data_IF_292908346796
#
_entry.id   IF_292908346796
#
_cell.length_a   1.000
_cell.length_b   1.000
_cell.length_c   1.000
_cell.angle_alpha   90.00
_cell.angle_beta   90.00
_cell.angle_gamma   90.00
#
_symmetry.space_group_name_H-M   'P 1'
#
loop_
_entity.id
_entity.type
_entity.pdbx_description
1 polymer ?
#
# COMPACT_ATOMS: atom_id res chain seq x y z
N UNK A 1 -2.34 -4.33 17.08
CA UNK A 1 -1.43 -3.01 16.60
C UNK A 1 -0.79 -3.97 15.93
N UNK A 2 -0.79 -4.06 14.55
CA UNK A 2 0.28 -4.98 13.69
C UNK A 2 0.68 -3.81 13.05
N UNK A 3 0.46 -2.26 12.82
CA UNK A 3 0.60 -1.26 11.65
C UNK A 3 1.55 -0.25 12.49
N UNK A 4 2.85 -0.62 13.03
CA UNK A 4 3.72 -0.26 13.15
C UNK A 4 5.42 -0.85 13.15
N UNK A 5 5.70 -1.38 11.80
CA UNK A 5 6.63 -2.00 11.37
C UNK A 5 7.48 -2.59 12.52
N UNK A 6 6.78 -3.44 12.99
CA UNK A 6 7.22 -4.12 14.27
C UNK A 6 7.29 -5.75 13.93
N UNK A 7 7.11 -5.68 12.44
CA UNK A 7 7.51 -7.08 11.80
C UNK A 7 8.77 -7.41 11.40
N UNK A 8 9.90 -7.92 11.88
CA UNK A 8 10.85 -8.52 11.85
C UNK A 8 11.89 -8.33 10.13
N UNK A 9 11.06 -8.19 9.04
CA UNK A 9 11.55 -8.39 7.92
C UNK A 9 11.07 -7.15 7.07
N UNK A 10 12.12 -7.16 6.21
CA UNK A 10 12.20 -5.88 5.27
C UNK A 10 11.18 -5.60 4.40
N UNK A 11 10.76 -6.31 3.98
CA UNK A 11 9.55 -6.08 3.16
C UNK A 11 8.29 -5.83 3.69
N UNK A 12 7.96 -5.40 5.38
CA UNK A 12 7.00 -4.95 6.18
C UNK A 12 7.29 -3.71 6.56
N UNK A 13 8.97 -3.15 6.63
CA UNK A 13 9.35 -1.95 6.51
C UNK A 13 8.61 -1.33 5.77
N UNK A 14 9.20 -1.57 4.08
CA UNK A 14 9.08 -0.28 2.79
C UNK A 14 7.63 -0.71 2.80
N UNK A 15 6.74 -1.63 3.00
CA UNK A 15 5.01 -1.42 2.63
C UNK A 15 4.72 -0.43 4.12
N UNK A 16 4.81 -0.53 5.55
CA UNK A 16 4.66 0.12 6.25
C UNK A 16 5.45 1.82 6.50
N UNK A 17 6.40 2.09 5.38
CA UNK A 17 6.81 3.06 4.75
C UNK A 17 6.03 3.85 4.05
N UNK A 18 5.62 2.84 3.23
CA UNK A 18 4.84 3.31 2.10
C UNK A 18 2.76 3.48 2.36
N UNK A 19 2.57 2.99 3.30
CA UNK A 19 1.34 2.98 3.72
C UNK A 19 1.51 4.58 5.22
N UNK A 20 2.66 4.40 5.78
CA UNK A 20 2.54 5.72 6.58
C UNK A 20 2.71 7.13 5.57
N UNK A 21 3.70 6.93 4.82
CA UNK A 21 3.77 8.33 3.43
C UNK A 21 1.96 8.43 3.17
N UNK A 22 1.35 7.30 2.48
CA UNK A 22 0.20 6.82 1.70
C UNK A 22 -1.03 7.68 3.27
N UNK A 23 -0.77 7.26 4.19
CA UNK A 23 -1.57 7.96 5.59
C UNK A 23 -1.39 9.57 5.30
N UNK A 24 -0.33 9.82 5.36
CA UNK A 24 0.35 11.34 5.76
C UNK A 24 -0.33 11.95 4.56
N UNK A 25 -0.24 11.80 3.67
CA UNK A 25 -1.01 12.18 1.97
C UNK A 25 -2.03 12.20 2.60
N UNK A 26 -2.69 11.21 2.48
CA UNK A 26 -4.21 11.05 2.35
C UNK A 26 -4.80 12.01 3.90
N UNK A 27 -4.01 12.40 4.93
CA UNK A 27 -4.33 12.64 5.18
C UNK A 27 -5.08 14.54 5.12
N UNK A 28 -6.59 14.97 5.40
CA UNK A 28 -7.36 16.09 4.60
C UNK A 28 -6.92 17.24 5.60
N UNK A 29 -5.42 17.22 5.56
CA UNK A 29 -5.62 18.95 6.33
C UNK A 29 -3.36 18.93 6.70
N UNK A 30 -2.61 18.06 6.28
CA UNK A 30 -1.58 19.17 5.90
C UNK A 30 -1.57 19.75 5.53
N UNK A 31 -1.29 21.36 6.15
CA UNK A 31 -1.52 21.93 5.02
C UNK A 31 -0.21 22.50 4.11
N UNK A 32 0.66 22.09 4.96
CA UNK A 32 2.06 22.36 3.56
C UNK A 32 2.13 20.81 2.66
N UNK A 33 1.39 19.54 2.43
CA UNK A 33 1.27 19.33 1.25
C UNK A 33 0.38 19.79 0.49
N UNK A 34 -0.74 19.95 0.85
CA UNK A 34 -2.01 20.83 0.08
C UNK A 34 -1.25 22.32 -0.80
N UNK A 35 -0.98 23.03 0.55
CA UNK A 35 -0.18 24.10 -0.68
C UNK A 35 0.54 23.63 -2.06
N UNK A 36 1.48 23.21 -1.54
CA UNK A 36 2.43 22.64 -2.52
C UNK A 36 1.83 22.18 -3.43
N UNK A 37 0.69 21.56 -3.64
CA UNK A 37 -0.14 20.50 -4.75
C UNK A 37 -0.53 21.66 -5.79
N UNK A 38 -1.34 23.09 -4.59
CA UNK A 38 -1.81 24.47 -5.77
C UNK A 38 -3.29 23.80 -5.54
N UNK A 39 -4.02 24.27 -6.70
CA UNK A 39 -5.25 24.30 -6.98
C UNK A 39 -5.73 22.97 -6.84
N UNK A 40 -7.04 22.70 -6.09
CA UNK A 40 -7.23 21.82 -5.86
C UNK A 40 -6.52 20.23 -4.91
N UNK A 41 -5.49 20.92 -4.39
CA UNK A 41 -4.63 20.49 -3.79
C UNK A 41 -4.77 19.18 -2.54
N UNK A 42 -6.27 19.29 -1.98
CA UNK A 42 -6.89 18.28 -0.95
C UNK A 42 -7.48 17.34 -1.56
N UNK A 43 -8.07 17.73 -2.69
CA UNK A 43 -8.34 16.45 -3.96
C UNK A 43 -7.18 15.17 -4.31
N UNK A 44 -6.08 16.20 -5.00
CA UNK A 44 -4.75 15.53 -5.17
C UNK A 44 -4.22 14.65 -4.33
N UNK A 45 -4.47 15.15 -3.38
CA UNK A 45 -3.27 14.89 -1.92
C UNK A 45 -4.38 13.58 -1.61
N UNK A 46 -5.50 13.36 -1.50
CA UNK A 46 -6.45 12.11 -1.57
C UNK A 46 -6.18 11.05 -2.23
N UNK A 47 -6.39 11.52 -3.72
CA UNK A 47 -6.46 10.89 -4.39
C UNK A 47 -4.65 9.96 -4.23
N UNK A 48 -3.60 10.52 -4.50
CA UNK A 48 -2.31 10.26 -4.08
C UNK A 48 -2.57 9.24 -3.13
N UNK A 49 -2.54 9.70 -1.53
CA UNK A 49 -2.75 8.98 -0.69
C UNK A 49 -3.39 7.72 -0.68
N UNK A 50 -4.40 7.79 -1.55
CA UNK A 50 -5.07 6.16 -1.72
C UNK A 50 -4.52 5.58 -2.78
N UNK A 51 -3.76 6.06 -3.33
CA UNK A 51 -3.17 4.97 -4.58
C UNK A 51 -2.00 4.24 -3.62
N UNK A 52 -1.03 5.09 -2.68
CA UNK A 52 -0.19 4.73 -2.21
C UNK A 52 0.10 4.14 -0.93
N UNK A 53 -1.67 4.01 -0.22
CA UNK A 53 -1.75 2.58 0.48
C UNK A 53 -2.26 2.01 -0.40
N UNK A 54 -2.33 1.92 -1.38
CA UNK A 54 -3.13 0.71 -2.26
C UNK A 54 -1.75 0.18 -2.55
N UNK A 55 -0.61 0.82 -3.41
CA UNK A 55 0.77 0.43 -3.16
C UNK A 55 1.21 -0.30 -2.00
N UNK A 56 1.30 0.09 -1.03
CA UNK A 56 1.87 -0.68 0.11
C UNK A 56 0.83 -1.83 0.63
N UNK A 57 -0.62 -1.80 0.00
CA UNK A 57 -1.29 -3.24 0.50
C UNK A 57 -0.69 -4.02 -0.82
N UNK A 58 -0.56 -3.54 -1.95
CA UNK A 58 -0.29 -4.79 -3.05
C UNK A 58 1.18 -5.27 -2.44
N UNK A 59 2.50 -4.66 -2.08
CA UNK A 59 3.40 -4.89 -1.52
C UNK A 59 3.25 -6.07 -0.13
N UNK A 60 2.12 -5.76 0.28
CA UNK A 60 2.09 -6.73 1.74
C UNK A 60 1.39 -8.11 1.48
N UNK A 61 0.08 -8.02 0.29
CA UNK A 61 -0.35 -9.29 -0.12
C UNK A 61 0.67 -10.01 -1.09
N UNK A 62 2.14 -9.21 -1.94
CA UNK A 62 2.80 -10.00 -2.54
C UNK A 62 3.91 -11.37 -1.61
N UNK A 63 3.78 -11.22 -0.31
CA UNK A 63 4.43 -12.05 0.77
C UNK A 63 3.86 -12.88 1.08
N UNK A 64 4.46 -14.47 0.96
CA UNK A 64 3.79 -15.63 1.05
C UNK A 64 3.05 -15.83 2.76
N UNK A 65 2.77 -15.00 3.58
CA UNK A 65 2.45 -15.07 4.91
C UNK A 65 1.00 -14.86 4.95
N UNK A 66 0.38 -15.33 5.95
CA UNK A 66 -0.54 -15.23 6.27
C UNK A 66 -1.69 -14.23 6.47
N UNK A 67 -2.38 -13.14 5.66
CA UNK A 67 -2.47 -11.63 5.34
C UNK A 67 -3.65 -11.73 6.74
N UNK A 68 -3.52 -10.82 7.07
CA UNK A 68 -4.53 -10.29 8.10
C UNK A 68 -6.23 -9.88 7.47
N UNK A 69 -7.69 -10.32 8.22
CA UNK A 69 -8.32 -9.88 7.43
C UNK A 69 -9.10 -8.40 7.38
N UNK A 70 -7.92 -7.76 8.21
CA UNK A 70 -7.66 -6.15 8.38
C UNK A 70 -6.94 -5.50 6.83
N UNK A 71 -6.21 -6.02 6.12
CA UNK A 71 -5.43 -5.37 5.43
C UNK A 71 -6.35 -5.57 3.94
N UNK A 72 -7.25 -7.07 3.76
CA UNK A 72 -8.13 -7.09 3.00
C UNK A 72 -9.61 -5.87 3.23
N UNK A 73 -9.91 -5.74 4.62
CA UNK A 73 -10.65 -4.66 4.61
C UNK A 73 -10.57 -3.21 4.47
N UNK A 74 -8.62 -2.98 4.16
CA UNK A 74 -7.72 -2.10 4.24
C UNK A 74 -7.99 -1.57 2.56
N UNK A 75 -7.69 -2.57 1.97
CA UNK A 75 -8.14 -2.55 0.54
C UNK A 75 -8.85 -2.48 -0.43
N UNK A 76 -10.29 -3.06 0.20
CA UNK A 76 -11.56 -2.97 0.30
C UNK A 76 -12.08 -1.75 0.16
N UNK A 77 -11.86 -0.63 1.61
CA UNK A 77 -12.17 0.56 1.95
C UNK A 77 -11.71 1.50 1.30
N UNK A 78 -10.69 1.34 0.72
CA UNK A 78 -9.78 2.29 -0.18
C UNK A 78 -10.43 2.22 -1.69
N UNK A 79 -10.43 1.10 -2.09
CA UNK A 79 -11.00 1.22 -3.24
C UNK A 79 -12.40 2.13 -3.20
N UNK A 80 -13.31 1.49 -2.18
CA UNK A 80 -14.90 2.04 -2.25
C UNK A 80 -14.57 3.55 -1.64
N UNK A 81 -13.46 3.83 -1.02
CA UNK A 81 -13.35 5.50 -1.22
C UNK A 81 -13.09 6.26 -2.77
N UNK A 82 -12.74 5.66 -2.93
CA UNK A 82 -11.69 6.23 -4.57
C UNK A 82 -13.42 6.04 -5.51
N UNK A 83 -14.04 5.02 -5.39
CA UNK A 83 -15.40 4.55 -6.43
C UNK A 83 -16.57 5.80 -5.83
N UNK A 84 -16.75 5.64 -4.45
CA UNK A 84 -17.60 6.95 -4.11
C UNK A 84 -16.96 8.67 -4.15
N UNK A 85 -15.77 8.95 -4.29
CA UNK A 85 -15.43 10.29 -4.17
C UNK A 85 -15.31 10.45 -5.78
N UNK A 86 -15.32 9.79 -6.98
CA UNK A 86 -14.17 9.59 -8.00
C UNK A 86 -14.86 8.99 -8.88
N UNK A 87 -15.94 7.86 -8.97
CA UNK A 87 -15.92 6.85 -9.54
C UNK A 87 -15.44 5.87 -9.90
N UNK A 88 -16.13 5.05 -11.11
CA UNK A 88 -15.69 3.71 -11.37
C UNK A 88 -14.29 3.73 -12.07
N UNK A 89 -13.45 4.87 -12.84
CA UNK A 89 -12.72 4.53 -13.03
C UNK A 89 -11.42 5.39 -12.28
N UNK A 90 -11.77 5.55 -10.78
CA UNK A 90 -10.98 5.87 -10.25
C UNK A 90 -10.36 4.46 -9.46
N UNK A 91 -11.14 3.51 -9.24
CA UNK A 91 -11.18 2.40 -8.78
C UNK A 91 -10.24 1.67 -9.64
N UNK A 92 -10.17 1.51 -11.22
CA UNK A 92 -9.14 0.99 -12.32
C UNK A 92 -8.00 1.37 -11.84
N UNK A 93 -7.46 2.87 -11.84
CA UNK A 93 -6.04 3.22 -11.40
C UNK A 93 -5.73 2.81 -10.00
N UNK A 94 -6.45 2.95 -9.07
CA UNK A 94 -6.50 2.65 -7.59
C UNK A 94 -5.95 1.07 -7.71
N UNK A 95 -6.64 0.02 -8.97
CA UNK A 95 -5.76 -1.04 -9.22
C UNK A 95 -4.45 -1.49 -9.42
N UNK A 96 -4.57 -0.44 -10.35
CA UNK A 96 -3.43 -0.59 -11.09
C UNK A 96 -1.99 0.01 -9.94
N UNK A 97 -2.23 1.06 -9.16
CA UNK A 97 -1.46 1.43 -8.18
C UNK A 97 -0.77 -0.31 -7.02
N UNK A 98 -2.10 -1.18 -6.60
CA UNK A 98 -2.43 -2.36 -5.97
C UNK A 98 -1.31 -3.52 -6.69
N UNK A 99 -1.62 -3.99 -8.57
CA UNK A 99 -0.89 -4.48 -9.28
C UNK A 99 0.55 -3.97 -8.90
N UNK A 100 0.86 -2.74 -9.33
CA UNK A 100 2.66 -2.46 -9.41
C UNK A 100 2.91 -2.20 -7.98
N UNK A 101 2.03 -2.48 -6.64
CA UNK A 101 2.88 -2.75 -5.45
C UNK A 101 2.78 -4.00 -5.52
N UNK A 102 2.29 -5.31 -6.02
CA UNK A 102 2.18 -6.57 -6.05
C UNK A 102 3.72 -6.93 -6.44
N UNK A 103 3.90 -6.25 -7.68
CA UNK A 103 5.21 -6.85 -8.31
C UNK A 103 6.24 -5.79 -7.99
N UNK A 104 6.34 -4.75 -7.41
CA UNK A 104 7.44 -4.25 -6.64
C UNK A 104 7.68 -5.47 -5.55
N UNK A 105 6.65 -5.64 -4.58
CA UNK A 105 6.94 -6.76 -3.60
C UNK A 105 7.19 -8.26 -4.03
N UNK A 106 6.82 -8.62 -5.29
CA UNK A 106 7.72 -10.12 -5.82
C UNK A 106 9.00 -9.67 -5.99
N UNK A 107 9.49 -8.62 -6.39
CA UNK A 107 10.94 -7.96 -7.20
C UNK A 107 11.69 -7.70 -6.26
N UNK A 108 11.22 -7.45 -5.00
CA UNK A 108 11.75 -7.16 -3.71
C UNK A 108 12.07 -8.80 -2.86
N UNK A 109 11.38 -9.18 -3.05
CA UNK A 109 11.60 -11.19 -2.62
C UNK A 109 12.49 -11.56 -3.16
N UNK A 110 12.70 -11.51 -4.34
CA UNK A 110 13.39 -11.95 -5.18
C UNK A 110 14.71 -11.72 -4.83
N UNK A 111 15.20 -10.20 -5.28
CA UNK A 111 16.07 -9.43 -4.53
C UNK A 111 16.79 -9.48 -3.28
N UNK A 112 15.79 -9.92 -2.65
CA UNK A 112 16.05 -10.18 -0.94
C UNK A 112 16.43 -11.58 -0.29
N UNK A 113 16.20 -12.31 -1.54
CA UNK A 113 16.22 -14.15 -1.01
C UNK A 113 15.10 -14.53 -0.14
N UNK A 114 14.06 -13.51 0.02
CA UNK A 114 12.71 -13.89 1.02
C UNK A 114 12.30 -15.22 0.58
N UNK A 115 11.48 -15.92 1.38
CA UNK A 115 11.08 -16.97 1.23
C UNK A 115 11.74 -18.38 0.27
N UNK A 116 13.21 -18.40 -0.03
CA UNK A 116 13.59 -19.28 -1.04
C UNK A 116 13.93 -20.39 0.15
N UNK A 117 14.42 -19.80 1.47
CA UNK A 117 14.98 -21.33 2.92
C UNK A 117 13.78 -22.21 3.24
N UNK A 118 12.42 -22.08 2.80
CA UNK A 118 11.62 -23.16 3.11
C UNK A 118 10.93 -24.46 2.73
N UNK A 119 11.64 -24.27 1.13
CA UNK A 119 12.07 -26.02 0.87
C UNK A 119 13.05 -26.46 0.84
N UNK A 120 14.02 -26.46 1.79
CA UNK A 120 14.84 -27.38 2.11
C UNK A 120 14.32 -28.25 2.92
N UNK A 121 13.90 -29.05 3.12
CA UNK A 121 13.61 -30.50 3.70
C UNK A 121 14.43 -31.56 3.15
N UNK A 122 15.60 -31.74 3.57
CA UNK A 122 16.07 -32.92 3.67
C UNK A 122 15.47 -34.26 3.97
N UNK A 123 15.64 -35.53 3.10
CA UNK A 123 15.49 -36.16 3.96
C UNK A 123 16.30 -37.28 4.99
#
# INVERSE_FOLDING_TARGET
MKAAGLLRHDLSRVAGFVEGVGAIVFLPRWPAVVDRLGKGGADRAFRIGCWLVLAGLGIIVSTSKRKSPVCWSQALFTMELLRSRYGASAVGVGSCFYMAGTCVGLILQVHYGIGVGAQGGAP
#
